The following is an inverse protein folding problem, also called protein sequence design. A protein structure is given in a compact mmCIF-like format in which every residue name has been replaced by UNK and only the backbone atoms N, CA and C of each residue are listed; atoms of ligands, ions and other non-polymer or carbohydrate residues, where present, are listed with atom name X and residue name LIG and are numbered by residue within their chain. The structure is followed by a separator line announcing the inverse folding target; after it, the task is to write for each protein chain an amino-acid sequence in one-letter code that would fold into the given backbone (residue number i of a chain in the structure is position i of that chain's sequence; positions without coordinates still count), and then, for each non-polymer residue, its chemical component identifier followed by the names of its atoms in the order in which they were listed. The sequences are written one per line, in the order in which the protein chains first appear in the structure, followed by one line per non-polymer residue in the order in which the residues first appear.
data_IF_005361578689
#
_entry.id   IF_005361578689
#
_cell.length_a   1.000
_cell.length_b   1.000
_cell.length_c   1.000
_cell.angle_alpha   90.00
_cell.angle_beta   90.00
_cell.angle_gamma   90.00
#
_symmetry.space_group_name_H-M   'P 1'
#
loop_
_entity.id
_entity.type
_entity.pdbx_description
1 polymer ?
#
# COMPACT_ATOMS: atom_id res chain seq x y z
N UNK A 1 -28.86 -0.24 -13.49
CA UNK A 1 -27.76 0.67 -14.09
C UNK A 1 -27.40 0.97 -15.03
N UNK A 2 -26.95 -0.20 -15.65
CA UNK A 2 -26.86 -0.67 -17.33
C UNK A 2 -28.08 -0.19 -18.18
N UNK A 3 -29.30 -0.09 -17.88
CA UNK A 3 -30.43 -0.24 -18.64
C UNK A 3 -30.94 1.03 -18.95
N UNK A 4 -30.38 2.19 -18.59
CA UNK A 4 -30.75 3.53 -18.84
C UNK A 4 -30.13 4.46 -19.07
N UNK A 5 -29.03 3.81 -19.63
CA UNK A 5 -27.58 4.84 -20.39
C UNK A 5 -27.72 4.90 -21.85
N UNK A 6 -27.83 6.11 -22.42
CA UNK A 6 -27.60 6.77 -23.52
C UNK A 6 -26.59 5.02 -24.64
N UNK A 7 -27.11 4.99 -25.64
CA UNK A 7 -26.35 4.52 -26.64
C UNK A 7 -25.14 4.54 -27.20
N UNK A 8 -25.20 6.02 -27.38
CA UNK A 8 -23.80 6.87 -27.92
C UNK A 8 -22.95 7.35 -26.88
N UNK A 9 -23.10 6.98 -25.67
CA UNK A 9 -22.35 8.08 -24.48
C UNK A 9 -20.73 7.88 -25.13
N UNK A 10 -19.83 8.70 -25.13
CA UNK A 10 -18.69 8.92 -25.42
C UNK A 10 -17.66 8.18 -24.35
N UNK A 11 -17.01 7.28 -24.74
CA UNK A 11 -15.99 6.93 -23.92
C UNK A 11 -14.54 7.82 -23.68
N UNK A 12 -14.34 7.93 -22.41
CA UNK A 12 -13.04 8.81 -22.08
C UNK A 12 -12.01 7.55 -21.32
N UNK A 13 -10.98 7.64 -22.48
CA UNK A 13 -9.66 6.71 -21.43
C UNK A 13 -9.01 7.82 -20.94
N UNK A 14 -7.92 7.28 -19.69
CA UNK A 14 -7.42 7.89 -18.37
C UNK A 14 -7.95 8.43 -17.78
N UNK A 15 -7.07 9.20 -17.15
CA UNK A 15 -7.43 10.13 -15.48
C UNK A 15 -8.30 11.26 -16.06
N UNK A 16 -9.70 11.06 -15.59
CA UNK A 16 -10.38 12.81 -16.07
C UNK A 16 -9.97 13.40 -15.20
N UNK A 17 -8.52 14.67 -15.56
CA UNK A 17 -8.29 15.59 -15.11
C UNK A 17 -8.79 16.89 -15.96
N UNK A 18 -9.16 17.84 -15.50
CA UNK A 18 -10.26 18.79 -16.45
C UNK A 18 -8.96 19.63 -16.60
N UNK A 19 -8.40 19.61 -17.84
CA UNK A 19 -7.57 20.26 -18.52
C UNK A 19 -8.80 21.68 -19.62
N UNK A 20 -9.45 21.04 -19.94
CA UNK A 20 -10.21 21.88 -21.33
C UNK A 20 -11.35 23.03 -20.82
N UNK A 21 -11.68 23.01 -19.22
CA UNK A 21 -12.82 23.96 -19.23
C UNK A 21 -11.86 25.33 -19.39
N UNK A 22 -12.51 26.24 -20.46
CA UNK A 22 -12.97 27.68 -20.41
C UNK A 22 -12.85 27.83 -19.09
N UNK A 23 -12.25 28.56 -18.44
CA UNK A 23 -12.03 28.96 -16.72
C UNK A 23 -10.84 29.03 -15.62
N UNK A 24 -11.51 28.93 -14.87
CA UNK A 24 -10.12 28.99 -13.67
C UNK A 24 -9.67 27.50 -13.57
N UNK A 25 -8.62 27.45 -14.25
CA UNK A 25 -7.32 26.31 -14.17
C UNK A 25 -6.93 25.86 -12.91
N UNK A 26 -7.39 26.04 -11.62
CA UNK A 26 -7.27 25.83 -10.37
C UNK A 26 -6.44 24.49 -10.11
N UNK A 27 -7.48 23.80 -10.01
CA UNK A 27 -7.15 22.36 -9.94
C UNK A 27 -6.11 21.24 -10.17
N UNK A 28 -5.81 21.67 -11.89
CA UNK A 28 -5.24 20.91 -12.69
C UNK A 28 -3.76 21.17 -12.01
N UNK A 29 -3.62 22.08 -11.97
CA UNK A 29 -2.11 22.98 -11.13
C UNK A 29 -1.63 22.43 -9.80
N UNK A 30 -2.30 22.13 -9.16
CA UNK A 30 -2.46 21.90 -7.52
C UNK A 30 -1.45 20.52 -7.20
N UNK A 31 -1.44 19.41 -8.28
CA UNK A 31 -0.97 18.44 -8.74
C UNK A 31 0.75 18.75 -7.98
N UNK A 32 1.01 19.95 -7.81
CA UNK A 32 2.51 20.23 -8.16
C UNK A 32 2.77 21.11 -6.71
N UNK A 33 1.73 21.34 -5.53
CA UNK A 33 1.55 22.06 -4.61
C UNK A 33 1.82 20.81 -3.84
N UNK A 34 2.68 21.42 -2.46
CA UNK A 34 3.01 20.39 -1.33
C UNK A 34 2.91 18.63 -1.93
N UNK A 35 4.00 18.20 -2.59
CA UNK A 35 4.14 16.95 -3.23
C UNK A 35 4.54 15.56 -2.75
N UNK A 36 4.65 16.02 -1.62
CA UNK A 36 4.51 15.07 -0.51
C UNK A 36 3.53 14.52 0.50
N UNK A 37 2.63 15.32 0.33
CA UNK A 37 1.47 14.98 0.36
C UNK A 37 0.50 13.78 -0.37
N UNK A 38 0.61 13.88 -1.69
CA UNK A 38 0.26 13.20 -3.05
C UNK A 38 1.56 12.13 -2.72
N UNK A 39 2.89 12.23 -2.59
CA UNK A 39 3.39 10.87 -2.32
C UNK A 39 2.67 10.01 -1.46
N UNK A 40 2.70 10.52 0.22
CA UNK A 40 2.08 9.83 1.13
C UNK A 40 0.74 9.24 0.90
N UNK A 41 -0.08 10.37 -0.22
CA UNK A 41 -1.56 9.55 -0.38
C UNK A 41 -1.09 8.42 -1.17
N UNK A 42 -0.53 8.43 -2.59
CA UNK A 42 -0.50 7.11 -3.29
C UNK A 42 0.52 5.85 -2.66
N UNK A 43 1.61 6.56 -1.54
CA UNK A 43 1.81 5.12 -1.22
C UNK A 43 1.06 4.26 0.06
N UNK A 44 0.53 5.25 0.63
CA UNK A 44 -1.13 4.62 1.92
C UNK A 44 -2.17 3.90 0.90
N UNK A 45 -2.47 4.83 -0.60
CA UNK A 45 -3.43 3.58 -1.36
C UNK A 45 -2.75 2.53 -1.70
N UNK A 46 -1.70 2.56 -1.98
CA UNK A 46 -1.04 1.22 -2.33
C UNK A 46 -1.03 0.28 -1.16
N UNK A 47 -0.44 0.99 -0.31
CA UNK A 47 -0.36 -0.20 0.62
C UNK A 47 -1.71 -0.64 1.47
N UNK A 48 -2.67 0.24 1.40
CA UNK A 48 -3.97 -0.57 1.71
C UNK A 48 -4.47 -1.42 0.21
N UNK A 49 -4.79 -0.92 -1.22
CA UNK A 49 -5.49 -1.60 -1.96
C UNK A 49 -4.84 -2.77 -2.59
N UNK A 50 -2.83 -2.65 -2.99
CA UNK A 50 -2.27 -3.73 -3.11
C UNK A 50 -1.25 -4.38 -2.78
N UNK A 51 -1.54 -4.68 -0.99
CA UNK A 51 -0.72 -5.18 -0.14
C UNK A 51 -1.75 -5.54 0.87
N UNK A 52 -2.28 -4.88 2.07
CA UNK A 52 -3.55 -5.06 3.11
C UNK A 52 -4.33 -6.16 2.81
N UNK A 53 -5.37 -5.17 2.11
CA UNK A 53 -6.44 -6.11 1.41
C UNK A 53 -6.49 -7.45 0.58
N UNK A 54 -5.62 -7.51 -0.30
CA UNK A 54 -5.27 -8.65 -1.08
C UNK A 54 -4.56 -9.67 -0.12
N UNK A 55 -3.79 -9.81 0.64
CA UNK A 55 -3.20 -10.85 1.58
C UNK A 55 -3.52 -10.85 2.46
N UNK A 56 -5.29 -9.82 3.31
CA UNK A 56 -5.81 -10.42 4.06
C UNK A 56 -7.01 -11.32 4.16
N UNK A 57 -7.18 -11.15 2.12
CA UNK A 57 -8.52 -11.82 1.64
C UNK A 57 -7.59 -13.08 1.16
N UNK A 58 -6.57 -13.48 1.12
CA UNK A 58 -5.98 -14.93 0.33
C UNK A 58 -5.88 -15.31 2.19
N UNK A 59 -5.31 -14.93 3.21
CA UNK A 59 -5.25 -15.15 4.69
C UNK A 59 -6.84 -15.74 5.00
N UNK A 60 -7.64 -15.19 4.37
CA UNK A 60 -9.06 -15.06 5.26
C UNK A 60 -9.62 -17.09 4.66
N UNK A 61 -9.26 -17.20 3.00
CA UNK A 61 -9.73 -18.34 2.71
C UNK A 61 -9.26 -19.60 3.27
N UNK A 62 -7.55 -19.15 4.28
CA UNK A 62 -7.32 -20.89 5.33
C UNK A 62 -7.82 -20.86 6.39
N UNK A 63 -8.48 -19.56 6.77
CA UNK A 63 -9.34 -19.40 8.06
C UNK A 63 -8.39 -18.51 9.02
N UNK A 64 -8.07 -17.05 8.59
CA UNK A 64 -7.79 -15.77 8.87
C UNK A 64 -9.37 -15.50 8.85
N UNK A 65 -9.31 -14.27 10.25
CA UNK A 65 -10.21 -13.63 10.41
C UNK A 65 -10.31 -12.85 9.76
N UNK A 66 -10.87 -11.84 8.88
CA UNK A 66 -10.70 -10.87 8.06
C UNK A 66 -10.62 -9.44 8.57
N UNK A 67 -9.78 -8.67 8.69
CA UNK A 67 -9.43 -8.01 9.55
C UNK A 67 -10.33 -6.21 8.86
N UNK A 68 -12.13 -6.56 9.14
CA UNK A 68 -12.83 -5.62 8.61
C UNK A 68 -12.70 -4.45 9.23
N UNK A 69 -12.89 -4.09 10.64
CA UNK A 69 -13.28 -2.74 11.04
C UNK A 69 -12.16 -2.02 11.01
N UNK A 70 -10.34 -2.92 11.21
CA UNK A 70 -9.13 -2.22 10.93
C UNK A 70 -9.25 -1.31 9.68
N UNK A 71 -9.38 -1.90 8.53
CA UNK A 71 -9.21 -1.62 7.13
C UNK A 71 -10.04 -0.68 7.13
N UNK A 72 -11.67 -0.73 7.94
CA UNK A 72 -12.54 0.54 7.42
C UNK A 72 -11.42 1.53 8.33
N UNK A 73 -11.46 1.56 9.60
CA UNK A 73 -10.35 2.55 9.66
C UNK A 73 -9.40 3.39 9.35
N UNK A 74 -8.25 2.32 8.60
CA UNK A 74 -7.31 2.95 7.71
C UNK A 74 -7.91 3.62 6.37
N UNK A 75 -8.54 3.14 6.25
CA UNK A 75 -9.44 3.40 5.19
C UNK A 75 -10.24 5.19 5.71
N UNK A 76 -10.84 5.28 6.28
CA UNK A 76 -11.48 6.49 6.64
C UNK A 76 -10.45 7.38 6.83
N UNK A 77 -9.16 7.02 7.36
CA UNK A 77 -7.88 7.78 8.32
C UNK A 77 -7.54 8.82 6.48
N UNK A 78 -7.21 7.57 5.66
CA UNK A 78 -7.13 8.18 4.03
C UNK A 78 -7.95 9.33 3.47
N UNK A 79 -9.04 8.81 3.47
CA UNK A 79 -10.00 9.58 2.89
C UNK A 79 -9.85 10.55 3.36
N UNK A 80 -10.42 10.56 5.25
CA UNK A 80 -10.14 12.55 5.73
C UNK A 80 -9.10 13.33 4.70
N UNK A 81 -8.36 12.94 4.41
CA UNK A 81 -7.09 13.87 3.63
C UNK A 81 -7.52 13.88 2.38
N UNK A 82 -8.55 13.55 1.57
CA UNK A 82 -8.73 13.72 -0.13
C UNK A 82 -9.95 15.59 0.27
N UNK A 83 -10.56 15.97 0.83
CA UNK A 83 -11.05 16.89 0.83
C UNK A 83 -10.46 17.99 -0.41
N UNK A 84 -10.88 18.50 -1.33
CA UNK A 84 -9.82 19.39 -2.22
C UNK A 84 -9.29 20.12 -1.84
N UNK A 85 -9.04 20.97 -0.84
CA UNK A 85 -8.45 22.22 -0.30
C UNK A 85 -7.41 21.45 0.59
N UNK A 86 -7.39 20.05 1.11
CA UNK A 86 -6.78 19.19 1.79
C UNK A 86 -5.28 18.76 0.81
N UNK A 87 -6.11 17.43 0.17
CA UNK A 87 -4.91 17.16 -0.98
C UNK A 87 -4.57 18.13 -1.89
N UNK A 88 -5.37 19.14 -2.49
CA UNK A 88 -4.77 20.01 -3.47
C UNK A 88 -3.55 20.69 -2.72
N UNK A 89 -3.37 21.19 -1.42
CA UNK A 89 -2.15 21.45 -0.73
C UNK A 89 -2.16 23.15 -0.41
N UNK A 90 -3.64 23.47 -0.03
CA UNK A 90 -4.09 24.83 -0.33
C UNK A 90 -4.50 25.53 0.61
N UNK A 91 -4.36 24.44 2.32
CA UNK A 91 -4.73 24.96 3.51
C UNK A 91 -4.10 25.61 4.29
N UNK A 92 -4.09 25.66 5.39
CA UNK A 92 -2.83 25.99 6.31
C UNK A 92 -1.98 24.97 6.65
N UNK A 93 -0.99 24.96 6.98
CA UNK A 93 0.19 24.16 7.34
C UNK A 93 -0.27 23.07 8.79
N UNK A 94 -1.32 23.68 9.60
CA UNK A 94 -1.75 22.80 10.68
C UNK A 94 -2.36 21.75 9.95
N UNK A 95 -3.33 21.73 9.17
CA UNK A 95 -4.05 20.90 8.47
C UNK A 95 -3.27 20.11 7.40
N UNK A 96 -2.10 20.37 6.81
CA UNK A 96 -1.06 19.49 5.96
C UNK A 96 -0.26 18.61 7.00
N UNK A 97 0.22 19.51 8.52
CA UNK A 97 0.27 18.41 9.09
C UNK A 97 -0.25 17.10 9.97
N UNK A 98 -2.08 17.30 10.32
CA UNK A 98 -2.59 16.61 10.83
C UNK A 98 -2.83 15.71 9.50
N UNK A 99 -2.46 15.95 8.34
CA UNK A 99 -2.93 14.79 6.95
C UNK A 99 -1.77 14.03 7.32
N UNK A 100 -0.28 14.39 7.36
CA UNK A 100 0.46 13.52 7.80
C UNK A 100 0.47 12.51 8.85
N UNK A 101 -0.31 12.67 10.05
CA UNK A 101 -0.35 12.01 10.79
C UNK A 101 -1.40 11.21 10.65
N UNK A 102 -2.61 11.90 10.27
CA UNK A 102 -3.68 10.65 9.18
C UNK A 102 -3.03 9.57 8.02
N UNK A 103 -2.18 9.72 7.36
CA UNK A 103 -1.32 9.02 6.14
C UNK A 103 -0.39 8.10 7.53
N UNK A 104 0.13 8.44 8.27
CA UNK A 104 0.72 7.16 9.23
C UNK A 104 0.42 6.67 9.54
N UNK A 105 -1.00 6.81 10.68
CA UNK A 105 -1.80 6.03 11.22
C UNK A 105 -2.60 4.94 10.51
N UNK A 106 -3.16 5.20 9.32
CA UNK A 106 -3.19 4.58 7.94
C UNK A 106 -2.50 3.43 7.43
N UNK A 107 -1.14 4.36 7.19
CA UNK A 107 0.01 3.27 7.07
C UNK A 107 0.66 1.88 8.34
N UNK A 108 0.74 2.50 9.28
CA UNK A 108 0.51 1.61 10.57
C UNK A 108 -0.44 0.63 10.25
N UNK A 109 -1.51 0.96 10.27
CA UNK A 109 -2.73 -0.22 10.60
C UNK A 109 -2.26 -1.26 9.25
N UNK A 110 -2.45 -0.94 7.93
CA UNK A 110 -1.83 -1.33 6.81
C UNK A 110 -1.16 -2.35 6.79
N UNK A 111 -0.01 -1.59 7.63
CA UNK A 111 1.34 -2.68 7.48
C UNK A 111 0.77 -3.51 8.70
N UNK A 112 0.68 -3.46 9.65
CA UNK A 112 -0.09 -4.81 11.00
C UNK A 112 -0.42 -5.20 10.22
N UNK A 113 -2.01 -5.23 9.63
CA UNK A 113 -2.69 -6.14 8.84
C UNK A 113 -2.01 -7.06 7.82
N UNK A 114 -1.10 -6.44 6.72
CA UNK A 114 -0.01 -7.51 5.96
C UNK A 114 0.69 -8.46 6.61
N UNK A 115 1.64 -7.79 7.85
CA UNK A 115 2.13 -8.75 8.74
C UNK A 115 1.81 -9.86 9.30
N UNK A 116 0.40 -9.54 10.18
CA UNK A 116 -0.51 -10.87 10.09
C UNK A 116 -0.63 -11.34 9.54
N UNK A 117 -1.40 -11.04 7.91
CA UNK A 117 -1.68 -11.66 7.41
C UNK A 117 -1.41 -12.54 6.36
N UNK A 118 0.51 -12.13 6.47
CA UNK A 118 1.60 -12.90 5.92
C UNK A 118 1.68 -13.91 6.97
N UNK A 119 1.57 -13.55 7.93
CA UNK A 119 2.55 -14.73 8.96
C UNK A 119 1.69 -15.78 9.33
N UNK A 120 -0.08 -15.44 9.35
CA UNK A 120 -0.64 -16.44 8.91
C UNK A 120 -0.74 -17.45 7.89
N UNK A 121 -0.51 -16.81 6.74
CA UNK A 121 -0.28 -17.37 5.44
C UNK A 121 0.99 -18.45 5.34
N UNK A 122 1.84 -18.04 5.99
CA UNK A 122 3.88 -18.79 6.24
C UNK A 122 3.42 -19.60 7.22
N UNK A 123 2.61 -19.61 8.20
CA UNK A 123 2.77 -20.69 8.92
C UNK A 123 1.94 -22.07 8.87
N UNK A 124 1.21 -21.85 7.20
CA UNK A 124 0.15 -22.63 6.46
C UNK A 124 1.51 -23.52 5.36
N UNK A 125 2.40 -23.51 5.45
CA UNK A 125 3.47 -23.96 4.28
C UNK A 125 4.67 -24.65 4.70
N UNK A 126 4.42 -25.95 4.44
CA UNK A 126 5.59 -26.90 4.58
C UNK A 126 6.79 -27.18 3.93
N UNK A 127 7.74 -26.62 4.91
CA UNK A 127 9.00 -25.96 4.42
C UNK A 127 9.74 -27.27 5.11
N UNK A 128 9.36 -28.63 5.24
CA UNK A 128 10.11 -29.48 6.05
C UNK A 128 11.12 -29.98 5.30
N UNK A 129 10.50 -30.27 3.60
CA UNK A 129 12.24 -30.54 2.98
C UNK A 129 12.87 -29.26 2.42
N UNK A 130 12.73 -28.61 2.95
CA UNK A 130 13.78 -27.54 2.62
C UNK A 130 15.38 -27.20 3.13
N UNK A 131 16.29 -27.47 2.55
CA UNK A 131 17.41 -27.40 2.98
C UNK A 131 18.07 -25.97 3.09
N UNK A 132 17.95 -25.26 4.11
CA UNK A 132 18.25 -23.57 4.59
C UNK A 132 17.05 -22.96 4.69
N UNK A 133 17.46 -21.66 4.83
CA UNK A 133 16.57 -20.86 5.21
C UNK A 133 15.63 -20.51 4.32
N UNK A 134 13.87 -20.70 4.42
CA UNK A 134 12.76 -20.65 3.05
C UNK A 134 12.50 -19.20 3.07
N UNK A 135 12.24 -18.85 2.39
CA UNK A 135 11.41 -17.55 1.54
C UNK A 135 10.29 -17.34 1.17
N UNK A 136 9.62 -16.99 0.98
CA UNK A 136 7.98 -17.38 0.48
C UNK A 136 7.92 -15.57 0.25
N UNK A 137 7.50 -15.34 -1.15
CA UNK A 137 7.26 -14.37 -1.95
C UNK A 137 5.81 -14.53 -2.80
N UNK A 138 5.25 -13.70 -2.46
CA UNK A 138 3.62 -13.22 -2.78
C UNK A 138 3.58 -12.55 -3.52
N UNK A 139 2.66 -12.60 -4.62
CA UNK A 139 2.17 -11.86 -5.61
C UNK A 139 0.80 -11.40 -5.33
N UNK A 140 0.69 -10.44 -5.45
CA UNK A 140 -0.63 -9.62 -5.06
C UNK A 140 -1.57 -9.22 -6.14
N UNK A 141 -0.82 -8.86 -7.37
CA UNK A 141 -1.52 -8.74 -8.65
C UNK A 141 -2.04 -9.84 -9.01
N UNK A 142 -2.73 -9.23 -10.21
CA UNK A 142 -3.51 -10.34 -11.01
C UNK A 142 -2.50 -10.81 -12.29
N UNK A 143 -1.51 -10.48 -12.19
CA UNK A 143 -0.43 -10.91 -13.41
C UNK A 143 0.63 -11.34 -12.75
N UNK A 144 1.24 -12.67 -13.86
CA UNK A 144 2.54 -13.06 -13.49
C UNK A 144 3.78 -11.85 -13.58
N UNK A 145 4.67 -11.96 -12.90
CA UNK A 145 5.89 -10.53 -12.52
C UNK A 145 6.92 -11.77 -12.54
N UNK A 146 7.55 -11.50 -13.35
CA UNK A 146 9.82 -11.37 -13.17
C UNK A 146 10.13 -10.66 -12.79
N UNK A 147 10.54 -10.58 -11.60
CA UNK A 147 11.13 -8.72 -11.01
C UNK A 147 12.61 -9.59 -10.07
N UNK A 148 13.50 -8.40 -10.00
CA UNK A 148 14.17 -8.50 -9.21
C UNK A 148 13.83 -8.47 -7.43
N UNK A 149 13.64 -9.36 -6.54
CA UNK A 149 13.63 -9.29 -5.39
C UNK A 149 14.53 -8.97 -4.56
N UNK A 150 14.20 -7.78 -3.36
CA UNK A 150 14.90 -7.71 -2.14
C UNK A 150 15.10 -7.87 -1.21
N UNK A 151 15.38 -9.14 -0.21
CA UNK A 151 15.01 -9.95 0.95
C UNK A 151 16.51 -9.46 1.71
N UNK A 152 15.66 -8.95 3.02
CA UNK A 152 16.75 -8.49 3.93
C UNK A 152 16.56 -9.68 4.96
N UNK A 153 17.50 -10.29 5.36
CA UNK A 153 18.06 -10.86 6.33
C UNK A 153 18.62 -10.65 7.70
N UNK A 154 17.62 -10.79 8.89
CA UNK A 154 18.50 -10.40 9.95
C UNK A 154 19.06 -11.69 10.42
N UNK A 155 20.56 -12.20 10.14
CA UNK A 155 20.97 -12.71 10.82
C UNK A 155 21.08 -12.90 12.59
N UNK A 156 21.26 -13.57 13.28
CA UNK A 156 21.06 -13.48 14.63
C UNK A 156 22.66 -13.56 15.08
N UNK A 157 23.25 -12.58 15.77
CA UNK A 157 24.80 -12.48 16.18
C UNK A 157 25.11 -13.48 16.57
N UNK A 158 24.25 -14.44 17.27
CA UNK A 158 25.11 -15.59 17.83
C UNK A 158 25.34 -16.68 16.39
N UNK A 159 24.87 -16.53 15.64
CA UNK A 159 25.62 -16.87 14.75
C UNK A 159 27.35 -16.83 14.15
N UNK A 160 27.54 -15.22 14.34
CA UNK A 160 28.68 -14.74 14.30
C UNK A 160 29.60 -15.06 15.18
N UNK A 161 29.33 -15.40 15.95
CA UNK A 161 30.08 -15.75 17.59
C UNK A 161 31.32 -16.53 17.53
N UNK A 162 31.17 -17.47 15.93
CA UNK A 162 31.95 -18.76 15.56
C UNK A 162 32.73 -18.13 14.72
N UNK A 163 32.35 -17.01 13.92
CA UNK A 163 33.09 -16.91 12.40
C UNK A 163 34.07 -16.10 12.86
N UNK A 164 35.25 -16.07 12.48
CA UNK A 164 36.84 -15.63 12.33
C UNK A 164 36.22 -14.08 11.68
N UNK A 165 36.78 -12.96 12.26
CA UNK A 165 36.76 -12.27 11.51
C UNK A 165 36.60 -12.03 9.63
N UNK A 166 37.75 -13.13 9.87
CA UNK A 166 38.71 -13.24 7.79
C UNK A 166 37.86 -13.90 7.48
N UNK A 167 37.06 -14.81 7.63
CA UNK A 167 35.80 -15.67 7.16
C UNK A 167 34.29 -14.66 6.75
N UNK A 168 34.31 -13.48 7.43
CA UNK A 168 33.25 -12.90 7.22
C UNK A 168 33.15 -12.15 6.01
N UNK A 169 34.54 -11.27 5.13
CA UNK A 169 35.10 -10.82 4.43
C UNK A 169 35.36 -11.52 3.06
N UNK A 170 34.96 -12.59 3.19
CA UNK A 170 34.71 -13.62 1.91
C UNK A 170 33.14 -13.61 1.77
#
# INVERSE_FOLDING_TARGET
LKADLPPDLGCVQGELTSQETQGWYTLANTASARVYLKQANVKNQVSLENLAEPLATFAAETGYVYPQEQLTYAWKLLMQNHPHDSICGCSVDEVHREMMTRFHKSTEVAQFIQEEALRHLTEQIDTSTCNGLPFVIFNTSGVAKQEAVTVKLEIDRILFKDCYPQEARQ
#
